data_IF_885768620329
#
_entry.id   IF_885768620329
#
_cell.length_a   1.000
_cell.length_b   1.000
_cell.length_c   1.000
_cell.angle_alpha   90.00
_cell.angle_beta   90.00
_cell.angle_gamma   90.00
#
_symmetry.space_group_name_H-M   'P 1'
#
loop_
_entity.id
_entity.type
_entity.pdbx_description
1 polymer ?
#
# COMPACT_ATOMS: atom_id res chain seq x y z
N UNK A 1 17.74 11.12 26.21
CA UNK A 1 17.97 10.40 24.49
C UNK A 1 16.95 11.85 24.01
N UNK A 2 17.71 12.14 23.13
CA UNK A 2 16.82 13.03 22.06
C UNK A 2 16.33 11.77 21.07
N UNK A 3 14.87 11.76 21.22
CA UNK A 3 13.99 11.15 20.39
C UNK A 3 14.45 11.33 18.62
N UNK A 4 15.29 10.79 18.01
CA UNK A 4 15.38 11.11 16.65
C UNK A 4 14.32 10.99 15.92
N UNK A 5 13.18 12.04 16.17
CA UNK A 5 11.98 12.27 15.38
C UNK A 5 12.06 11.70 14.00
N UNK A 6 11.32 10.39 13.76
CA UNK A 6 11.39 10.33 12.27
C UNK A 6 11.15 11.46 11.25
N UNK A 7 11.50 11.84 10.12
CA UNK A 7 10.52 13.52 9.74
C UNK A 7 10.36 12.91 8.16
N UNK A 8 9.33 13.73 7.92
CA UNK A 8 8.88 13.32 6.25
C UNK A 8 9.67 13.71 5.48
N UNK A 9 10.79 14.71 5.82
CA UNK A 9 12.04 15.01 4.78
C UNK A 9 12.93 14.10 4.61
N UNK A 10 13.14 13.44 5.84
CA UNK A 10 14.24 11.89 5.71
C UNK A 10 13.46 11.04 4.86
N UNK A 11 12.44 10.41 4.98
CA UNK A 11 11.88 9.80 4.25
C UNK A 11 11.84 10.14 2.70
N UNK A 12 11.64 11.07 2.31
CA UNK A 12 11.49 11.94 0.62
C UNK A 12 12.84 11.53 0.43
N UNK A 13 14.17 11.88 1.19
CA UNK A 13 15.22 11.92 1.01
C UNK A 13 15.85 10.71 0.97
N UNK A 14 15.81 9.63 1.78
CA UNK A 14 15.76 8.52 1.37
C UNK A 14 15.48 7.69 0.11
N UNK A 15 14.41 7.92 -0.12
CA UNK A 15 13.52 7.80 -1.24
C UNK A 15 13.94 7.89 -2.45
N UNK A 16 14.00 9.18 -2.32
CA UNK A 16 14.86 10.02 -4.06
C UNK A 16 15.97 8.97 -3.54
N UNK A 17 17.10 9.62 -3.00
CA UNK A 17 18.34 8.77 -2.85
C UNK A 17 18.80 7.41 -3.22
N UNK A 18 18.11 6.33 -2.70
CA UNK A 18 17.98 5.03 -3.12
C UNK A 18 17.05 4.71 -4.30
N UNK A 19 16.23 5.18 -4.58
CA UNK A 19 15.09 4.71 -5.40
C UNK A 19 14.00 4.22 -5.52
N UNK A 20 13.43 4.51 -4.79
CA UNK A 20 12.22 4.16 -4.45
C UNK A 20 11.18 4.61 -5.15
N UNK A 21 11.05 6.34 -4.80
CA UNK A 21 10.14 7.13 -5.41
C UNK A 21 10.67 8.52 -5.87
N UNK A 22 10.14 8.35 -7.29
CA UNK A 22 10.36 9.81 -8.17
C UNK A 22 9.05 10.74 -8.43
N UNK A 23 9.56 12.27 -8.06
CA UNK A 23 8.41 12.99 -8.95
C UNK A 23 7.66 12.68 -10.19
N UNK A 24 6.82 12.14 -10.56
CA UNK A 24 6.40 11.79 -11.86
C UNK A 24 6.58 13.05 -12.63
N UNK A 25 7.63 12.61 -14.40
CA UNK A 25 7.51 13.50 -15.16
C UNK A 25 8.60 15.03 -14.21
N UNK A 26 9.57 14.68 -13.37
CA UNK A 26 10.69 15.38 -12.81
C UNK A 26 11.28 16.42 -13.56
N UNK A 27 11.44 16.03 -14.80
CA UNK A 27 12.45 16.69 -16.06
C UNK A 27 11.91 17.94 -16.32
N UNK A 28 10.23 17.65 -15.89
CA UNK A 28 8.94 19.18 -16.58
C UNK A 28 9.02 19.55 -15.74
N UNK A 29 9.28 19.69 -14.52
CA UNK A 29 8.88 19.82 -13.37
C UNK A 29 8.27 19.66 -11.99
N UNK A 30 8.16 18.25 -12.85
CA UNK A 30 7.11 17.15 -12.08
C UNK A 30 5.40 17.16 -12.34
N UNK A 31 4.81 16.13 -11.57
CA UNK A 31 3.34 16.77 -11.80
C UNK A 31 2.79 16.21 -10.65
N UNK A 32 1.81 17.42 -10.76
CA UNK A 32 1.24 17.60 -8.64
C UNK A 32 0.51 15.88 -8.98
N UNK A 33 0.58 15.50 -7.17
CA UNK A 33 0.22 13.77 -6.93
C UNK A 33 -0.04 12.76 -7.79
N UNK A 34 1.19 13.06 -8.58
CA UNK A 34 1.56 12.05 -9.41
C UNK A 34 3.22 11.29 -8.91
N UNK A 35 3.42 9.88 -8.86
CA UNK A 35 4.66 9.41 -8.28
C UNK A 35 5.14 8.23 -9.21
N UNK A 36 5.96 8.03 -9.74
CA UNK A 36 6.87 6.73 -10.14
C UNK A 36 7.87 6.01 -9.05
N UNK A 37 7.24 4.98 -8.99
CA UNK A 37 8.11 4.03 -8.21
C UNK A 37 9.50 3.78 -9.26
N UNK A 38 10.55 4.15 -8.80
CA UNK A 38 12.09 3.34 -8.82
C UNK A 38 12.70 1.88 -9.24
N UNK A 39 13.36 1.64 -9.12
CA UNK A 39 13.56 0.45 -8.84
C UNK A 39 13.11 -0.47 -7.70
N UNK A 40 13.71 -0.04 -6.49
CA UNK A 40 13.21 -0.58 -5.20
C UNK A 40 12.39 -0.30 -4.88
N UNK A 41 11.61 0.97 -4.98
CA UNK A 41 10.32 1.20 -4.88
C UNK A 41 9.03 0.01 -5.22
N UNK A 42 8.97 -0.49 -6.98
CA UNK A 42 8.49 -1.35 -7.42
C UNK A 42 8.50 -2.70 -6.74
N UNK A 43 9.73 -3.11 -6.41
CA UNK A 43 9.89 -4.38 -5.80
C UNK A 43 9.52 -4.40 -4.45
N UNK A 44 9.33 -2.96 -3.42
CA UNK A 44 8.88 -3.07 -2.41
C UNK A 44 7.31 -3.53 -2.64
N UNK A 45 6.24 -2.56 -3.75
CA UNK A 45 5.37 -2.24 -4.07
C UNK A 45 4.75 -3.63 -4.62
N UNK A 46 5.51 -4.09 -5.17
CA UNK A 46 5.08 -5.54 -6.27
C UNK A 46 4.70 -7.07 -4.56
N UNK A 47 5.69 -6.42 -3.46
CA UNK A 47 6.32 -7.39 -2.43
C UNK A 47 4.54 -7.28 -1.14
N UNK A 48 4.37 -6.09 -1.00
CA UNK A 48 3.35 -5.61 -0.36
C UNK A 48 2.12 -6.39 -1.08
N UNK A 49 1.78 -5.95 -2.06
CA UNK A 49 0.80 -6.76 -3.25
C UNK A 49 0.63 -8.14 -3.20
N UNK A 50 2.19 -8.79 -3.46
CA UNK A 50 1.80 -10.22 -3.10
C UNK A 50 1.73 -11.00 -1.71
N UNK A 51 2.30 -10.00 -0.83
CA UNK A 51 1.82 -10.51 0.93
C UNK A 51 0.42 -10.12 1.10
N UNK A 52 -0.06 -9.18 0.63
CA UNK A 52 -2.00 -9.06 0.75
C UNK A 52 -2.45 -10.02 -0.10
N UNK A 53 -2.13 -10.40 -1.10
CA UNK A 53 -2.88 -10.96 -2.21
C UNK A 53 -2.32 -13.16 -1.60
N UNK A 54 -1.70 -12.87 -1.45
CA UNK A 54 -1.20 -14.70 -0.36
C UNK A 54 -2.32 -14.75 0.68
N UNK A 55 -2.47 -13.48 1.72
CA UNK A 55 -2.90 -13.39 2.63
C UNK A 55 -4.65 -13.74 2.18
N UNK A 56 -5.33 -12.80 0.96
CA UNK A 56 -6.57 -13.08 0.37
C UNK A 56 -6.96 -14.41 0.18
N UNK A 57 -6.15 -14.86 -0.83
CA UNK A 57 -7.25 -15.53 -2.29
C UNK A 57 -6.24 -16.81 -1.84
N UNK A 58 -5.33 -16.96 -1.45
CA UNK A 58 -4.22 -18.17 -0.84
C UNK A 58 -4.54 -19.24 0.58
N UNK A 59 -4.47 -18.04 1.33
CA UNK A 59 -4.81 -18.41 2.98
C UNK A 59 -6.15 -18.51 2.83
N UNK A 60 -7.27 -17.94 2.51
CA UNK A 60 -8.68 -18.06 2.66
C UNK A 60 -9.01 -18.85 1.00
N UNK A 61 -9.84 -20.32 1.65
CA UNK A 61 -10.31 -21.21 0.37
C UNK A 61 -11.84 -20.35 0.18
N UNK A 62 -12.39 -19.66 0.53
CA UNK A 62 -13.13 -18.75 -0.23
C UNK A 62 -13.54 -17.46 -1.04
N UNK A 63 -12.01 -16.85 -1.20
CA UNK A 63 -11.72 -15.59 -1.32
C UNK A 63 -11.09 -15.80 -3.11
N UNK A 64 -11.95 -15.56 -4.06
CA UNK A 64 -10.96 -15.32 -5.21
C UNK A 64 -10.69 -13.81 -6.04
N UNK A 65 -9.94 -14.37 -7.06
CA UNK A 65 -9.42 -12.42 -7.76
C UNK A 65 -10.17 -12.23 -8.67
N UNK A 66 -10.07 -10.98 -9.01
CA UNK A 66 -10.83 -10.03 -10.00
C UNK A 66 -9.87 -8.83 -10.43
N UNK A 67 -9.41 -8.75 -11.74
CA UNK A 67 -8.95 -7.51 -12.15
C UNK A 67 -10.14 -6.84 -13.09
N UNK A 68 -11.11 -6.09 -12.43
CA UNK A 68 -12.28 -5.17 -13.07
C UNK A 68 -11.31 -4.04 -14.37
N UNK A 69 -11.89 -3.73 -15.37
CA UNK A 69 -11.47 -2.55 -15.98
C UNK A 69 -11.64 -1.43 -15.20
N UNK A 70 -10.83 -0.44 -15.49
CA UNK A 70 -10.32 1.21 -15.21
C UNK A 70 -11.60 2.21 -15.31
N UNK A 71 -11.82 1.59 -16.71
CA UNK A 71 -13.04 2.11 -17.56
C UNK A 71 -14.23 1.64 -17.94
N UNK A 72 -15.15 1.88 -16.72
CA UNK A 72 -16.82 1.16 -16.87
C UNK A 72 -17.79 2.25 -17.19
N UNK A 73 -18.77 1.36 -17.58
CA UNK A 73 -19.44 2.13 -17.41
C UNK A 73 -20.17 3.22 -17.17
N UNK A 74 -20.45 4.65 -17.34
CA UNK A 74 -20.73 5.79 -16.63
C UNK A 74 -21.76 5.46 -15.61
N UNK A 75 -22.80 4.43 -16.22
CA UNK A 75 -24.14 4.36 -15.34
C UNK A 75 -23.45 3.63 -13.85
N UNK A 76 -22.77 3.04 -13.90
CA UNK A 76 -21.92 2.38 -12.81
C UNK A 76 -21.33 3.62 -11.71
N UNK A 77 -20.91 4.54 -12.23
CA UNK A 77 -21.08 5.53 -11.34
C UNK A 77 -22.11 6.63 -10.91
N UNK A 78 -23.42 6.70 -11.53
CA UNK A 78 -24.58 6.57 -10.98
C UNK A 78 -25.45 6.11 -9.68
N UNK A 79 -24.71 4.74 -10.58
CA UNK A 79 -25.90 3.75 -9.13
C UNK A 79 -25.37 3.99 -7.72
N UNK A 80 -24.11 3.88 -8.13
CA UNK A 80 -22.66 3.99 -6.74
C UNK A 80 -22.96 5.12 -5.86
N UNK A 81 -23.82 6.34 -6.88
CA UNK A 81 -23.96 7.83 -6.19
C UNK A 81 -22.61 8.49 -6.39
N UNK A 82 -21.52 8.26 -6.64
CA UNK A 82 -20.37 8.82 -7.14
C UNK A 82 -20.54 10.42 -8.04
N UNK A 83 -20.99 10.06 -8.73
CA UNK A 83 -21.65 11.17 -9.64
C UNK A 83 -21.73 12.07 -9.05
N UNK A 84 -22.80 12.04 -8.35
CA UNK A 84 -23.97 13.07 -7.43
C UNK A 84 -23.01 13.51 -6.77
N UNK A 85 -22.65 12.69 -5.55
CA UNK A 85 -21.94 13.10 -4.14
C UNK A 85 -20.54 12.86 -3.56
N UNK A 86 -19.89 12.39 -4.66
CA UNK A 86 -18.11 12.36 -4.46
C UNK A 86 -17.72 13.56 -4.79
N UNK A 87 -17.76 14.83 -4.45
CA UNK A 87 -17.41 16.29 -3.80
C UNK A 87 -16.93 16.55 -2.85
N UNK A 88 -15.79 17.62 -3.17
CA UNK A 88 -14.89 18.40 -1.96
C UNK A 88 -16.10 19.68 -1.95
N UNK A 89 -15.98 20.20 -0.76
CA UNK A 89 -15.94 22.00 -0.49
C UNK A 89 -14.88 22.36 -1.15
N UNK A 90 -15.11 23.71 -2.43
CA UNK A 90 -14.20 23.99 -2.99
C UNK A 90 -14.00 25.41 -2.63
N UNK A 91 -12.76 26.27 -2.56
CA UNK A 91 -13.18 27.48 -2.70
C UNK A 91 -11.44 28.49 -2.87
N UNK A 92 -11.80 29.14 -3.95
CA UNK A 92 -10.32 29.62 -4.78
C UNK A 92 -10.33 31.01 -4.45
N UNK A 93 -8.76 31.66 -3.98
CA UNK A 93 -8.01 32.82 -3.66
C UNK A 93 -8.60 33.77 -5.07
N UNK A 94 -8.93 34.90 -4.88
CA UNK A 94 -9.04 35.82 -6.01
C UNK A 94 -7.83 36.23 -6.67
N UNK A 95 -6.82 36.56 -5.91
CA UNK A 95 -5.72 37.26 -5.80
C UNK A 95 -4.69 36.10 -6.41
N UNK A 96 -4.28 34.72 -5.58
CA UNK A 96 -3.05 34.49 -5.40
C UNK A 96 -3.30 32.56 -6.09
N UNK A 97 -4.47 32.79 -6.64
CA UNK A 97 -5.39 31.42 -7.76
C UNK A 97 -5.07 30.00 -6.52
N UNK A 98 -4.74 30.11 -4.97
CA UNK A 98 -4.21 29.11 -4.43
C UNK A 98 -6.33 28.49 -4.17
N UNK A 99 -5.93 27.02 -4.25
CA UNK A 99 -7.37 26.45 -3.88
C UNK A 99 -7.03 25.93 -2.76
N UNK A 100 -8.59 25.69 -2.10
CA UNK A 100 -8.70 25.36 -0.75
C UNK A 100 -9.86 24.31 -0.51
N UNK A 101 -9.82 23.23 0.05
CA UNK A 101 -10.73 22.47 0.24
C UNK A 101 -11.21 23.73 1.86
N UNK A 102 -12.43 23.76 1.52
CA UNK A 102 -13.66 24.69 2.37
C UNK A 102 -13.67 23.88 3.82
N UNK A 103 -13.63 23.40 4.06
CA UNK A 103 -13.88 22.28 5.63
C UNK A 103 -12.74 22.15 6.28
N UNK A 104 -11.36 22.42 4.88
CA UNK A 104 -10.10 22.42 6.00
C UNK A 104 -9.77 23.76 6.38
N UNK A 105 -10.25 24.80 6.07
CA UNK A 105 -10.13 26.36 5.87
C UNK A 105 -10.51 26.49 7.81
N UNK A 106 -9.61 27.19 8.42
CA UNK A 106 -10.14 27.89 9.98
C UNK A 106 -11.67 28.57 9.75
N UNK A 107 -12.50 28.18 10.35
CA UNK A 107 -14.15 29.03 10.26
C UNK A 107 -13.67 30.70 9.78
N UNK A 108 -13.06 31.47 10.66
CA UNK A 108 -12.97 32.51 10.64
C UNK A 108 -12.11 33.08 9.07
N UNK A 109 -11.32 32.05 8.54
CA UNK A 109 -11.05 32.56 6.86
C UNK A 109 -12.42 32.39 5.87
N UNK A 110 -13.33 31.35 6.25
CA UNK A 110 -14.21 31.28 5.42
C UNK A 110 -15.45 32.58 5.86
N UNK A 111 -15.36 32.91 7.19
CA UNK A 111 -16.58 33.59 7.26
C UNK A 111 -16.05 34.80 6.43
N UNK A 112 -14.96 35.32 6.80
CA UNK A 112 -14.47 36.90 6.45
C UNK A 112 -14.33 36.40 4.94
N UNK A 113 -14.06 35.69 4.36
CA UNK A 113 -13.54 35.10 2.94
C UNK A 113 -11.97 35.52 2.54
N UNK A 114 -11.29 35.67 3.68
CA UNK A 114 -9.71 35.77 3.53
C UNK A 114 -9.28 34.82 3.26
N UNK A 115 -8.51 34.69 2.40
CA UNK A 115 -6.97 33.70 1.79
C UNK A 115 -5.95 33.56 2.69
N UNK A 116 -6.04 32.50 3.78
CA UNK A 116 -4.70 32.21 4.45
C UNK A 116 -3.55 32.33 4.01
N UNK A 117 -3.01 32.25 2.55
CA UNK A 117 -1.67 32.49 2.44
C UNK A 117 -1.70 34.09 1.80
N UNK A 118 -2.46 34.65 1.00
CA UNK A 118 -1.70 35.98 0.84
C UNK A 118 -3.06 37.16 1.33
N UNK A 119 -4.03 37.09 2.27
CA UNK A 119 -5.37 38.05 2.46
C UNK A 119 -6.22 38.27 1.71
N UNK A 120 -6.16 38.01 0.35
CA UNK A 120 -6.69 37.86 -0.56
C UNK A 120 -8.36 37.71 -0.60
N UNK A 121 -9.24 38.34 -1.25
CA UNK A 121 -11.15 37.68 -1.03
C UNK A 121 -10.84 35.73 -1.54
N UNK A 122 -11.73 35.18 -1.22
CA UNK A 122 -11.73 34.09 -1.40
C UNK A 122 -13.41 33.98 -2.48
N UNK A 123 -13.99 32.98 -3.10
CA UNK A 123 -14.74 32.91 -3.69
C UNK A 123 -15.83 32.44 -2.99
N UNK A 124 -17.22 31.81 -3.47
CA UNK A 124 -17.96 31.31 -2.89
C UNK A 124 -17.94 29.93 -2.77
N UNK A 125 -18.34 29.06 -2.00
CA UNK A 125 -18.03 27.57 -1.78
C UNK A 125 -18.80 26.97 -2.93
N UNK A 126 -17.85 25.63 -3.67
CA UNK A 126 -18.78 25.21 -4.57
C UNK A 126 -18.51 23.83 -4.35
N UNK A 127 -19.81 22.82 -4.90
CA UNK A 127 -19.01 21.33 -4.77
C UNK A 127 -18.05 20.85 -6.23
N UNK A 128 -17.09 20.20 -5.74
CA UNK A 128 -16.08 19.98 -6.33
C UNK A 128 -16.05 18.78 -7.08
N UNK A 129 -16.52 17.64 -8.03
CA UNK A 129 -16.36 16.05 -8.29
C UNK A 129 -14.97 15.69 -8.61
N UNK A 130 -14.54 14.84 -7.55
CA UNK A 130 -13.31 14.22 -7.49
C UNK A 130 -12.93 13.47 -8.73
N UNK A 131 -14.11 12.95 -9.47
CA UNK A 131 -13.68 11.73 -10.35
C UNK A 131 -13.23 12.85 -11.49
N UNK A 132 -11.52 12.06 -12.30
CA UNK A 132 -11.73 12.51 -13.77
C UNK A 132 -12.44 11.87 -14.49
N UNK A 133 -13.36 13.07 -15.59
CA UNK A 133 -13.86 13.24 -16.71
C UNK A 133 -13.30 13.09 -17.67
N UNK A 134 -13.37 12.10 -18.97
CA UNK A 134 -13.08 12.14 -20.01
C UNK A 134 -13.72 11.59 -20.80
N UNK A 135 -13.19 11.72 -22.18
CA UNK A 135 -14.39 10.97 -23.41
C UNK A 135 -13.32 10.00 -23.94
N UNK A 136 -14.54 8.50 -24.37
CA UNK A 136 -14.46 7.69 -25.64
C UNK A 136 -14.97 8.02 -26.74
N UNK A 137 -13.76 7.37 -27.36
CA UNK A 137 -14.17 7.50 -29.28
C UNK A 137 -13.97 8.88 -29.94
N UNK A 138 -14.17 9.46 -30.90
CA UNK A 138 -13.90 10.84 -31.82
C UNK A 138 -14.50 12.13 -31.33
N UNK A 139 -15.44 11.74 -30.58
CA UNK A 139 -16.66 13.06 -30.28
C UNK A 139 -16.72 13.27 -28.54
N UNK A 140 -16.30 14.65 -28.21
CA UNK A 140 -16.23 15.36 -27.23
C UNK A 140 -17.47 15.83 -26.42
N UNK A 141 -18.82 14.98 -27.20
CA UNK A 141 -20.17 15.37 -26.27
C UNK A 141 -20.55 14.60 -25.27
N UNK A 142 -21.73 15.07 -24.68
CA UNK A 142 -22.10 14.23 -23.09
C UNK A 142 -22.24 12.49 -23.36
N UNK A 143 -22.52 12.48 -24.75
CA UNK A 143 -22.73 10.87 -25.17
C UNK A 143 -21.49 10.24 -25.28
N UNK A 144 -20.69 10.85 -25.26
CA UNK A 144 -19.09 10.23 -25.02
C UNK A 144 -18.27 9.87 -23.78
N UNK A 145 -18.81 10.71 -22.93
CA UNK A 145 -18.73 10.98 -21.31
C UNK A 145 -18.06 9.70 -20.65
N UNK A 146 -16.37 9.58 -20.26
CA UNK A 146 -16.79 8.18 -19.45
C UNK A 146 -15.49 8.99 -18.23
N UNK A 147 -15.35 8.36 -16.87
CA UNK A 147 -14.67 8.60 -15.62
C UNK A 147 -13.64 7.11 -15.49
N UNK A 148 -12.81 8.38 -15.19
CA UNK A 148 -11.67 7.06 -14.39
C UNK A 148 -12.07 6.57 -13.07
N UNK A 149 -11.99 5.18 -13.01
CA UNK A 149 -12.63 4.94 -11.58
C UNK A 149 -11.88 5.41 -10.32
N UNK A 150 -12.65 5.88 -9.24
CA UNK A 150 -12.18 6.22 -7.45
C UNK A 150 -12.12 5.50 -6.88
N UNK A 151 -12.32 3.95 -7.25
CA UNK A 151 -12.26 3.17 -6.52
C UNK A 151 -11.74 1.86 -6.69
N UNK A 152 -12.06 0.40 -6.48
CA UNK A 152 -12.15 -0.77 -7.15
C UNK A 152 -13.29 -1.73 -6.89
N UNK A 153 -13.83 -0.60 -5.88
CA UNK A 153 -14.94 -1.78 -5.11
C UNK A 153 -16.06 -2.08 -6.33
N UNK A 154 -16.19 -0.99 -6.95
CA UNK A 154 -17.67 -1.20 -7.72
C UNK A 154 -17.06 -2.14 -9.21
N UNK A 155 -15.79 -2.28 -9.23
CA UNK A 155 -16.00 -3.33 -10.22
C UNK A 155 -16.10 -4.90 -9.66
N UNK A 156 -15.67 -5.21 -8.40
CA UNK A 156 -16.43 -6.02 -7.74
C UNK A 156 -17.68 -6.59 -7.99
N UNK A 157 -18.59 -5.11 -7.28
CA UNK A 157 -19.84 -5.68 -7.37
C UNK A 157 -20.49 -5.67 -8.70
N UNK A 158 -20.33 -5.14 -9.80
CA UNK A 158 -20.78 -5.31 -11.84
C UNK A 158 -20.24 -6.63 -11.93
N UNK A 159 -19.51 -7.44 -11.60
CA UNK A 159 -18.88 -8.60 -11.73
C UNK A 159 -19.63 -9.72 -10.33
N UNK A 160 -20.17 -9.30 -9.34
CA UNK A 160 -20.91 -10.50 -8.20
C UNK A 160 -21.24 -11.32 -9.08
N UNK A 161 -22.30 -11.26 -9.48
CA UNK A 161 -22.88 -12.44 -10.49
C UNK A 161 -22.12 -13.30 -11.42
N UNK A 162 -21.17 -12.85 -12.30
CA UNK A 162 -20.23 -13.48 -13.16
C UNK A 162 -19.32 -14.48 -12.22
N UNK A 163 -18.70 -13.86 -10.92
CA UNK A 163 -18.21 -14.93 -10.47
C UNK A 163 -18.70 -15.89 -9.67
N UNK A 164 -19.92 -15.30 -9.06
CA UNK A 164 -20.92 -16.55 -8.38
C UNK A 164 -20.91 -17.66 -9.57
N UNK A 165 -21.18 -17.27 -10.67
CA UNK A 165 -21.75 -18.21 -11.88
C UNK A 165 -20.56 -19.22 -12.05
N UNK A 166 -19.61 -18.59 -12.71
CA UNK A 166 -17.89 -18.84 -13.11
C UNK A 166 -17.22 -19.68 -12.10
N UNK A 167 -17.15 -19.55 -11.23
CA UNK A 167 -16.48 -20.06 -9.88
C UNK A 167 -17.96 -20.99 -8.85
N UNK A 168 -19.07 -21.04 -8.54
CA UNK A 168 -19.71 -21.57 -8.17
C UNK A 168 -19.64 -21.30 -6.87
N UNK A 169 -19.31 -20.44 -6.43
CA UNK A 169 -19.14 -19.89 -4.92
C UNK A 169 -20.24 -19.96 -3.90
N UNK A 170 -20.36 -20.24 -2.96
CA UNK A 170 -21.30 -19.91 -2.11
C UNK A 170 -21.19 -18.59 -0.43
N UNK A 171 -22.37 -18.56 -0.51
CA UNK A 171 -21.79 -17.06 0.93
C UNK A 171 -21.72 -17.97 1.99
N UNK A 172 -20.63 -17.86 2.87
CA UNK A 172 -19.93 -16.47 2.61
C UNK A 172 -18.84 -16.68 1.89
N UNK A 173 -18.53 -15.76 0.48
CA UNK A 173 -17.37 -15.78 0.31
C UNK A 173 -16.74 -13.74 -0.43
N UNK A 174 -15.40 -13.72 -0.91
CA UNK A 174 -14.86 -12.85 -0.80
C UNK A 174 -14.58 -12.97 -2.13
N UNK A 175 -14.41 -11.86 -3.12
CA UNK A 175 -13.62 -11.31 -4.36
C UNK A 175 -12.69 -10.25 -3.55
N UNK A 176 -11.23 -10.17 -3.85
CA UNK A 176 -10.26 -9.40 -4.06
C UNK A 176 -9.98 -8.94 -4.94
N UNK A 177 -9.27 -7.41 -4.96
CA UNK A 177 -8.76 -6.46 -6.18
C UNK A 177 -7.49 -6.11 -5.78
N UNK A 178 -6.63 -5.78 -6.50
CA UNK A 178 -5.54 -4.68 -6.45
C UNK A 178 -5.70 -4.16 -8.30
N UNK A 179 -5.72 -2.48 -7.42
CA UNK A 179 -5.64 -2.03 -8.97
C UNK A 179 -5.71 -0.50 -8.46
N UNK A 180 -5.22 0.09 -9.93
CA UNK A 180 -5.30 1.87 -9.48
C UNK A 180 -6.50 2.47 -9.69
N UNK A 181 -6.89 3.41 -8.98
CA UNK A 181 -7.89 4.22 -8.77
C UNK A 181 -7.27 5.89 -8.94
N UNK A 182 -8.55 6.69 -9.25
CA UNK A 182 -7.85 8.09 -9.52
C UNK A 182 -8.70 8.90 -9.30
N UNK A 183 -8.74 10.14 -8.37
CA UNK A 183 -9.36 11.13 -7.69
C UNK A 183 -8.31 12.64 -7.50
N UNK A 184 -9.49 13.30 -8.43
CA UNK A 184 -9.00 15.00 -9.09
C UNK A 184 -8.90 15.32 -7.40
N UNK A 185 -7.76 15.20 -6.91
CA UNK A 185 -7.72 16.00 -5.39
C UNK A 185 -7.50 17.46 -5.42
N UNK A 186 -7.85 18.49 -4.89
CA UNK A 186 -7.91 19.70 -5.02
C UNK A 186 -6.30 20.24 -3.71
N UNK A 187 -5.66 18.89 -2.91
CA UNK A 187 -4.64 19.25 -2.15
C UNK A 187 -4.24 17.81 -2.18
N UNK A 188 -3.07 17.96 -2.74
CA UNK A 188 -2.02 16.56 -2.54
C UNK A 188 -1.51 17.01 -1.64
N UNK A 189 -0.85 16.22 -0.93
CA UNK A 189 -0.09 16.15 0.53
C UNK A 189 0.31 14.94 0.98
N UNK A 190 1.79 14.95 1.82
CA UNK A 190 2.55 14.17 2.14
C UNK A 190 3.20 13.29 1.67
N UNK A 191 3.97 13.44 0.37
CA UNK A 191 4.38 12.58 -0.62
C UNK A 191 3.42 11.46 -1.06
N UNK A 192 3.54 10.45 -0.87
CA UNK A 192 2.93 9.27 -1.80
C UNK A 192 1.55 8.92 -0.83
N UNK A 193 1.05 9.84 0.30
CA UNK A 193 0.36 9.22 0.95
C UNK A 193 -1.34 9.40 0.04
N UNK A 194 -1.16 10.96 -0.03
CA UNK A 194 -2.40 11.63 -1.29
C UNK A 194 -2.03 11.89 -2.17
N UNK A 195 -2.34 11.27 -3.43
CA UNK A 195 -1.92 11.51 -4.02
C UNK A 195 -3.24 11.36 -5.55
N UNK A 196 -3.20 12.06 -6.58
CA UNK A 196 -4.08 11.89 -7.67
C UNK A 196 -4.68 10.46 -8.12
N UNK A 197 -3.21 9.70 -8.34
CA UNK A 197 -3.06 8.37 -9.33
C UNK A 197 -2.54 7.48 -8.32
N UNK A 198 -3.46 6.24 -7.74
CA UNK A 198 -2.83 5.38 -6.67
C UNK A 198 -3.36 4.28 -7.16
N UNK A 199 -2.91 2.97 -5.79
CA UNK A 199 -3.72 1.95 -5.96
C UNK A 199 -4.45 1.50 -4.80
N UNK A 200 -4.98 0.77 -4.99
CA UNK A 200 -6.13 -0.24 -3.86
C UNK A 200 -5.79 -1.25 -3.84
N UNK A 201 -5.89 -2.33 -2.95
CA UNK A 201 -6.42 -3.37 -2.30
C UNK A 201 -7.37 -3.71 -1.64
N UNK A 202 -8.30 -3.91 -2.00
CA UNK A 202 -9.48 -4.29 -1.68
C UNK A 202 -10.17 -5.89 -1.48
N UNK A 203 -11.00 -6.04 -0.89
CA UNK A 203 -11.76 -7.07 -0.72
C UNK A 203 -13.10 -7.48 -0.16
N UNK A 204 -14.41 -7.58 -0.95
CA UNK A 204 -15.80 -7.44 -0.89
C UNK A 204 -16.57 -8.67 -0.46
N UNK A 205 -16.59 -9.16 0.93
CA UNK A 205 -17.15 -10.43 1.47
C UNK A 205 -18.20 -10.52 1.41
N UNK A 206 -19.20 -10.92 0.43
CA UNK A 206 -20.21 -11.48 0.84
C UNK A 206 -20.81 -12.10 2.07
N UNK A 207 -22.05 -11.81 2.22
CA UNK A 207 -22.21 -12.57 3.62
C UNK A 207 -24.10 -12.80 3.44
N UNK A 208 -24.48 -13.59 4.29
CA UNK A 208 -26.06 -13.74 4.53
C UNK A 208 -26.31 -12.47 5.60
N UNK A 209 -27.43 -12.04 5.32
CA UNK A 209 -28.25 -10.85 6.20
C UNK A 209 -28.28 -11.38 7.68
N UNK A 210 -28.00 -10.91 8.85
CA UNK A 210 -28.19 -11.07 10.12
C UNK A 210 -27.01 -11.89 10.83
N UNK A 211 -25.85 -12.18 9.42
CA UNK A 211 -24.45 -12.42 10.05
C UNK A 211 -23.14 -11.83 9.65
N UNK A 212 -23.46 -10.57 9.38
CA UNK A 212 -22.78 -9.20 8.83
C UNK A 212 -21.72 -9.25 10.59
N UNK A 213 -22.50 -8.96 11.58
CA UNK A 213 -21.62 -8.45 12.57
C UNK A 213 -20.20 -9.10 13.01
N UNK A 214 -20.69 -10.43 13.00
CA UNK A 214 -19.76 -11.43 12.76
C UNK A 214 -18.42 -12.07 12.37
N UNK A 215 -18.65 -11.42 10.74
CA UNK A 215 -17.82 -11.75 9.69
C UNK A 215 -17.44 -9.99 9.27
N UNK A 216 -17.56 -8.75 9.99
CA UNK A 216 -17.40 -7.70 10.52
C UNK A 216 -16.22 -7.61 11.69
N UNK A 217 -16.57 -8.27 12.70
CA UNK A 217 -15.44 -8.56 13.45
C UNK A 217 -14.17 -9.68 13.48
N UNK A 218 -14.59 -10.64 12.76
CA UNK A 218 -13.63 -11.38 11.53
C UNK A 218 -12.69 -10.99 11.09
N UNK A 219 -12.89 -9.96 10.13
CA UNK A 219 -11.98 -9.22 9.55
C UNK A 219 -11.43 -7.93 10.19
N UNK A 220 -12.20 -7.95 10.94
CA UNK A 220 -10.78 -6.57 11.79
C UNK A 220 -9.81 -7.46 12.32
N UNK A 221 -10.19 -8.26 12.92
CA UNK A 221 -9.00 -9.44 13.64
C UNK A 221 -8.05 -9.67 12.45
N UNK A 222 -8.09 -10.26 11.50
CA UNK A 222 -7.93 -10.12 10.21
C UNK A 222 -6.92 -9.56 9.33
N UNK A 223 -7.28 -8.12 9.87
CA UNK A 223 -6.46 -7.15 9.09
C UNK A 223 -5.43 -6.70 9.79
N UNK A 224 -6.05 -6.44 11.12
CA UNK A 224 -4.89 -6.52 11.93
C UNK A 224 -3.69 -7.34 12.10
N UNK A 225 -4.10 -8.44 12.48
CA UNK A 225 -2.92 -9.47 12.19
C UNK A 225 -2.18 -9.17 11.12
N UNK A 226 -2.54 -9.32 9.99
CA UNK A 226 -1.75 -8.93 8.82
C UNK A 226 -0.35 -7.60 9.06
N UNK A 227 -0.53 -6.78 9.75
CA UNK A 227 0.32 -6.01 10.06
C UNK A 227 1.20 -6.35 10.90
N UNK A 228 0.46 -7.21 11.98
CA UNK A 228 1.53 -7.96 13.06
C UNK A 228 2.71 -8.56 12.16
N UNK A 229 1.63 -9.61 11.15
CA UNK A 229 2.72 -10.83 10.83
C UNK A 229 3.67 -10.34 9.83
N UNK A 230 3.39 -8.65 9.17
CA UNK A 230 5.03 -8.23 8.17
C UNK A 230 5.75 -7.41 9.22
N UNK A 231 5.40 -7.81 10.67
CA UNK A 231 6.63 -6.54 11.55
C UNK A 231 6.43 -5.51 11.79
N UNK A 232 5.41 -4.90 11.71
CA UNK A 232 4.42 -3.74 11.63
C UNK A 232 4.54 -3.03 13.48
N UNK A 233 5.46 -2.42 13.86
CA UNK A 233 5.17 -1.85 15.69
C UNK A 233 3.91 -1.63 15.53
N UNK A 234 2.90 -2.28 16.01
CA UNK A 234 1.58 -2.61 17.15
C UNK A 234 1.54 -1.30 17.77
N UNK A 235 2.53 -0.61 18.77
CA UNK A 235 2.01 0.96 19.34
C UNK A 235 1.97 2.07 18.40
N UNK A 236 2.32 1.75 17.06
CA UNK A 236 2.24 2.39 15.71
C UNK A 236 0.98 2.22 15.22
N UNK A 237 0.05 1.26 15.73
CA UNK A 237 -1.29 1.18 14.52
C UNK A 237 -2.42 1.46 16.50
N UNK A 238 -3.56 1.88 15.57
CA UNK A 238 -4.66 2.03 16.46
C UNK A 238 -5.92 2.08 15.23
N UNK A 239 -7.25 1.57 16.11
CA UNK A 239 -8.64 1.57 15.84
C UNK A 239 -9.03 2.63 15.81
N UNK A 240 -9.49 3.57 14.95
CA UNK A 240 -10.58 4.62 14.95
C UNK A 240 -11.92 4.16 14.40
N UNK A 241 -12.84 4.13 15.47
CA UNK A 241 -14.50 4.05 14.68
C UNK A 241 -14.61 5.16 14.35
N UNK A 242 -15.92 5.02 13.41
CA UNK A 242 -16.28 6.08 12.71
C UNK A 242 -17.61 6.51 13.60
N UNK A 243 -17.49 8.00 13.56
CA UNK A 243 -18.56 8.75 14.29
C UNK A 243 -19.98 8.76 13.61
N UNK A 244 -21.31 8.84 14.40
CA UNK A 244 -22.80 8.75 13.00
C UNK A 244 -22.59 9.66 12.00
N UNK A 245 -21.64 11.21 12.63
CA UNK A 245 -21.31 12.34 11.09
C UNK A 245 -20.08 11.84 10.16
N UNK A 246 -19.69 11.11 10.67
CA UNK A 246 -18.30 10.25 9.54
C UNK A 246 -18.93 9.01 8.96
N UNK A 247 -19.71 8.19 9.23
CA UNK A 247 -20.35 7.27 8.56
C UNK A 247 -20.95 7.60 6.99
N UNK A 248 -20.05 7.15 6.22
CA UNK A 248 -20.72 7.22 5.26
C UNK A 248 -22.31 6.34 5.06
N UNK A 249 -23.18 6.78 3.94
CA UNK A 249 -24.73 7.00 4.02
C UNK A 249 -24.96 5.23 3.93
N UNK A 250 -24.16 4.54 2.98
CA UNK A 250 -24.30 3.19 3.05
C UNK A 250 -23.70 2.29 3.99
N UNK A 251 -23.38 2.55 5.02
CA UNK A 251 -22.62 1.55 5.76
C UNK A 251 -23.34 1.62 7.59
N UNK A 252 -23.54 0.38 7.76
CA UNK A 252 -23.74 0.54 9.18
C UNK A 252 -23.09 0.32 10.24
N UNK A 253 -21.91 0.09 10.27
CA UNK A 253 -20.68 0.28 10.96
C UNK A 253 -19.15 0.50 10.00
N UNK A 254 -17.98 1.22 10.74
CA UNK A 254 -16.79 1.15 10.27
C UNK A 254 -16.09 2.08 10.99
N UNK A 255 -14.77 0.92 10.41
CA UNK A 255 -13.22 1.16 11.67
C UNK A 255 -12.57 1.52 10.74
N UNK A 256 -11.05 2.17 10.88
CA UNK A 256 -9.87 2.24 10.03
C UNK A 256 -8.99 1.70 10.95
N UNK A 257 -8.26 0.77 10.33
CA UNK A 257 -6.64 0.94 11.14
C UNK A 257 -5.91 1.92 10.72
N UNK A 258 -5.13 3.10 11.76
CA UNK A 258 -4.48 4.44 11.55
C UNK A 258 -3.23 3.66 11.97
N UNK A 259 -1.94 4.30 11.06
CA UNK A 259 -1.16 4.62 11.48
C UNK A 259 -0.52 5.91 11.75
N UNK A 260 0.64 5.74 13.19
CA UNK A 260 0.93 7.12 13.36
C UNK A 260 2.59 7.17 12.45
N UNK A 261 1.77 8.24 11.48
CA UNK A 261 3.32 8.57 10.30
C UNK A 261 3.81 9.41 11.01
N UNK A 262 5.14 10.26 10.52
CA UNK A 262 5.61 11.42 10.79
C UNK A 262 4.59 12.71 10.95
N UNK A 263 3.54 12.59 10.24
CA UNK A 263 2.58 13.67 10.15
C UNK A 263 1.17 13.40 11.04
N UNK A 264 1.64 11.88 12.41
CA UNK A 264 0.21 11.82 13.16
C UNK A 264 -0.18 10.61 12.71
N UNK A 265 -1.31 10.21 13.47
CA UNK A 265 -1.98 9.25 13.04
C UNK A 265 -2.97 9.24 11.92
N UNK A 266 -3.15 8.39 11.08
CA UNK A 266 -3.50 8.66 9.82
C UNK A 266 -4.60 6.99 8.90
N UNK A 267 -5.53 7.29 8.61
CA UNK A 267 -6.14 6.13 7.90
C UNK A 267 -5.33 5.40 7.33
N UNK A 268 -4.95 4.09 6.95
CA UNK A 268 -4.19 3.08 6.63
C UNK A 268 -4.93 2.25 5.39
N UNK A 269 -6.30 1.04 5.99
CA UNK A 269 -6.94 0.64 6.41
C UNK A 269 -8.60 0.91 6.72
N UNK A 270 -9.52 0.86 5.75
CA UNK A 270 -10.65 1.10 6.12
C UNK A 270 -11.40 -0.72 6.37
N UNK A 271 -12.49 -1.00 7.63
CA UNK A 271 -13.60 -2.08 7.91
C UNK A 271 -14.32 -1.65 7.27
N UNK A 272 -15.32 -2.06 6.52
CA UNK A 272 -16.65 -1.01 6.53
C UNK A 272 -18.00 -2.49 6.74
N UNK A 273 -18.89 -2.28 7.26
CA UNK A 273 -20.12 -3.28 6.89
C UNK A 273 -21.15 -1.94 6.16
N UNK A 274 -21.03 -2.33 5.07
CA UNK A 274 -21.92 -1.83 3.82
C UNK A 274 -23.41 -2.10 3.35
N UNK A 275 -23.95 -3.36 4.44
CA UNK A 275 -24.83 -3.99 3.81
C UNK A 275 -25.44 -4.45 2.79
N UNK A 276 -26.71 -4.12 2.48
CA UNK A 276 -26.95 -4.71 1.06
C UNK A 276 -26.51 -3.57 -0.38
N UNK A 277 -26.85 -2.12 0.31
CA UNK A 277 -26.37 -0.95 -0.17
C UNK A 277 -26.04 -0.92 -1.93
N UNK A 278 -24.93 -1.45 -2.03
CA UNK A 278 -24.52 -1.60 -3.71
C UNK A 278 -25.00 -1.95 -4.39
N UNK A 279 -25.14 -3.10 -3.85
CA UNK A 279 -25.70 -4.63 -4.83
C UNK A 279 -27.64 -3.83 -5.03
N UNK A 280 -28.40 -3.57 -4.05
CA UNK A 280 -29.45 -2.87 -4.40
C UNK A 280 -29.60 -2.10 -5.36
N UNK A 281 -28.78 -0.92 -5.17
CA UNK A 281 -28.28 -0.06 -6.17
C UNK A 281 -28.04 -0.34 -7.63
N UNK A 282 -27.30 -1.63 -7.56
CA UNK A 282 -26.77 -1.88 -8.93
C UNK A 282 -28.51 -2.80 -9.26
N UNK A 283 -28.72 -3.23 -8.92
CA UNK A 283 -30.17 -4.01 -9.54
C UNK A 283 -31.15 -2.60 -9.69
N UNK A 284 -31.49 -1.82 -9.28
CA UNK A 284 -31.89 -0.64 -9.68
C UNK A 284 -31.98 -0.40 -10.75
N UNK A 285 -30.58 0.54 -10.99
CA UNK A 285 -29.77 1.04 -11.93
C UNK A 285 -29.66 -0.04 -13.18
N UNK A 286 -29.35 -0.91 -13.25
CA UNK A 286 -29.24 -2.32 -13.97
C UNK A 286 -30.50 -2.68 -14.58
N UNK A 287 -31.42 -3.45 -13.75
CA UNK A 287 -32.64 -3.93 -14.06
C UNK A 287 -32.11 -5.85 -14.28
N UNK A 288 -31.03 -6.02 -13.86
CA UNK A 288 -30.61 -7.69 -13.17
C UNK A 288 -30.41 -7.68 -11.36
N UNK A 289 -31.51 -8.69 -11.86
CA UNK A 289 -31.44 -9.55 -10.26
C UNK A 289 -30.30 -9.69 -9.72
N UNK A 290 -29.64 -8.95 -8.44
CA UNK A 290 -28.47 -9.39 -7.81
C UNK A 290 -28.21 -10.04 -6.26
N UNK A 291 -29.98 -10.93 -6.01
CA UNK A 291 -29.85 -11.92 -5.39
C UNK A 291 -28.96 -13.14 -5.22
N UNK A 292 -29.17 -13.35 -4.02
CA UNK A 292 -28.30 -14.86 -4.18
C UNK A 292 -29.47 -15.74 -3.65
N UNK A 293 -28.97 -17.26 -4.39
CA UNK A 293 -30.08 -18.02 -3.76
C UNK A 293 -29.61 -19.65 -3.30
N UNK A 294 -29.95 -19.57 -2.37
CA UNK A 294 -29.36 -20.59 -1.33
C UNK A 294 -30.23 -21.52 -1.12
N UNK A 295 -28.91 -22.60 -2.40
CA UNK A 295 -29.65 -23.82 -2.85
C UNK A 295 -29.87 -25.02 -1.32
N UNK A 296 -28.98 -24.76 0.04
CA UNK A 296 -28.68 -25.13 0.79
C UNK A 296 -29.31 -24.64 1.58
N UNK A 297 -30.25 -24.29 1.91
CA UNK A 297 -31.49 -23.37 2.78
C UNK A 297 -32.55 -23.60 1.45
N UNK A 298 -33.10 -24.35 1.20
CA UNK A 298 -34.42 -24.41 0.92
C UNK A 298 -34.99 -23.23 -0.69
N UNK A 299 -33.61 -22.97 -1.36
CA UNK A 299 -34.00 -21.49 -2.13
C UNK A 299 -33.94 -20.58 -1.75
N UNK A 300 -34.08 -20.33 -0.69
CA UNK A 300 -33.98 -18.85 0.00
C UNK A 300 -33.10 -17.49 -0.65
N UNK A 301 -34.18 -16.75 -1.18
CA UNK A 301 -33.54 -15.59 -1.79
C UNK A 301 -33.30 -14.71 -1.35
N UNK A 302 -31.98 -14.07 -0.90
CA UNK A 302 -32.03 -12.62 -0.43
C UNK A 302 -30.93 -11.67 -1.22
N UNK A 303 -30.44 -10.31 -1.05
CA UNK A 303 -29.53 -9.33 -2.01
C UNK A 303 -28.18 -9.34 -0.54
N UNK A 304 -26.84 -9.91 -1.14
CA UNK A 304 -25.99 -10.34 0.82
C UNK A 304 -25.85 -8.87 1.21
N UNK A 305 -25.39 -9.36 2.47
CA UNK A 305 -24.60 -7.76 3.08
C UNK A 305 -23.15 -7.98 2.90
N UNK A 306 -22.42 -6.81 2.74
CA UNK A 306 -20.67 -6.96 2.04
C UNK A 306 -20.04 -6.24 3.32
N UNK A 307 -18.83 -6.85 3.62
CA UNK A 307 -18.15 -6.28 4.16
C UNK A 307 -17.21 -6.34 3.89
N UNK A 308 -16.39 -4.88 3.52
CA UNK A 308 -15.48 -4.53 2.73
C UNK A 308 -13.75 -4.51 3.81
N UNK A 309 -12.83 -4.83 2.89
CA UNK A 309 -11.85 -4.09 3.68
C UNK A 309 -10.91 -3.71 2.61
N UNK A 310 -10.71 -2.26 3.00
CA UNK A 310 -10.22 -1.44 1.87
C UNK A 310 -9.07 -0.96 2.19
N UNK A 311 -7.83 -1.21 1.64
CA UNK A 311 -6.22 -0.92 1.82
C UNK A 311 -5.86 0.28 0.72
N UNK A 312 -5.35 1.50 1.08
CA UNK A 312 -4.25 1.95 -0.34
C UNK A 312 -2.85 0.92 -0.22
N UNK A 313 -2.80 0.90 -1.47
CA UNK A 313 -1.77 -0.02 -1.57
C UNK A 313 -0.11 1.08 -1.45
N UNK A 314 -0.29 2.04 -1.38
CA UNK A 314 0.27 3.63 -2.09
C UNK A 314 0.84 4.05 -0.31
N UNK A 315 -0.09 3.80 0.37
CA UNK A 315 -0.17 4.28 1.99
C UNK A 315 0.10 3.17 2.35
N UNK A 316 0.49 1.87 2.19
CA UNK A 316 0.62 1.21 3.12
C UNK A 316 2.42 0.75 2.38
N UNK A 317 2.90 0.96 1.19
CA UNK A 317 4.02 1.24 1.04
C UNK A 317 5.17 2.49 1.60
N UNK A 318 4.56 3.15 2.00
CA UNK A 318 4.73 5.06 2.66
C UNK A 318 5.21 4.38 3.83
N UNK A 319 3.96 3.55 4.67
CA UNK A 319 3.72 2.79 5.77
C UNK A 319 5.08 2.14 6.11
N UNK A 320 5.02 1.23 5.24
CA UNK A 320 5.90 -0.12 5.88
C UNK A 320 7.30 0.55 5.04
N UNK A 321 7.84 1.85 4.75
CA UNK A 321 9.30 2.52 4.45
C UNK A 321 9.15 3.43 6.11
N UNK A 322 8.00 4.26 6.80
CA UNK A 322 8.34 5.30 7.50
C UNK A 322 8.61 3.86 8.86
N UNK A 323 7.52 2.97 9.06
CA UNK A 323 7.75 1.91 10.16
C UNK A 323 9.35 1.43 10.30
N UNK A 324 9.75 0.55 9.01
CA UNK A 324 11.20 0.07 8.48
C UNK A 324 12.06 0.95 8.96
N UNK A 325 12.13 2.41 8.93
CA UNK A 325 13.34 3.48 9.20
C UNK A 325 13.67 3.52 10.52
N UNK A 326 15.16 3.83 11.16
CA UNK A 326 15.69 3.88 12.15
C UNK A 326 17.28 4.30 11.63
N UNK A 327 17.30 5.62 12.80
CA UNK A 327 18.84 5.71 12.40
C UNK A 327 19.35 5.48 14.14
N UNK A 328 20.74 4.29 13.69
CA UNK A 328 21.01 3.71 15.25
C UNK A 328 22.36 3.90 15.36
N UNK A 329 22.80 3.84 16.20
CA UNK A 329 24.16 4.20 16.74
C UNK A 329 25.20 3.01 17.03
N UNK A 330 25.87 2.86 16.32
CA UNK A 330 26.79 1.83 15.64
C UNK A 330 27.99 1.10 17.09
N UNK A 331 27.84 0.56 17.79
CA UNK A 331 28.27 0.36 19.10
C UNK A 331 29.98 -0.58 18.81
N UNK A 332 30.46 0.51 17.87
CA UNK A 332 31.69 -0.13 17.33
C UNK A 332 33.40 0.89 17.62
N UNK A 333 34.19 0.68 18.82
CA UNK A 333 36.10 0.53 18.30
C UNK A 333 36.03 2.08 18.79
N UNK A 334 35.54 2.85 19.85
CA UNK A 334 35.55 4.11 20.52
C UNK A 334 35.23 5.43 19.50
N UNK A 335 34.77 5.54 18.68
CA UNK A 335 33.98 6.51 18.06
C UNK A 335 32.25 6.69 18.22
N UNK A 336 32.13 7.74 19.35
CA UNK A 336 31.25 7.87 19.75
C UNK A 336 29.93 8.38 18.98
N UNK A 337 30.28 8.68 17.56
CA UNK A 337 29.20 9.47 16.68
C UNK A 337 29.47 8.41 15.18
N UNK A 338 29.61 7.56 15.07
CA UNK A 338 29.46 6.35 14.08
C UNK A 338 27.70 5.64 14.26
N UNK A 339 26.83 6.30 13.36
CA UNK A 339 25.68 6.39 12.98
C UNK A 339 25.20 5.48 11.58
N UNK A 340 24.26 4.88 11.87
CA UNK A 340 23.67 4.05 10.39
C UNK A 340 22.22 4.45 10.00
N UNK A 341 21.92 4.93 8.94
CA UNK A 341 20.64 4.87 8.40
C UNK A 341 20.19 3.13 8.10
N UNK A 342 19.17 2.68 8.81
CA UNK A 342 18.40 1.41 8.55
C UNK A 342 17.25 1.66 7.91
N UNK A 343 16.72 0.49 7.25
CA UNK A 343 15.39 -0.13 7.12
C UNK A 343 15.29 -1.51 7.76
N UNK A 344 14.77 -1.63 8.73
CA UNK A 344 14.37 -2.91 9.13
C UNK A 344 12.78 -3.36 8.26
N UNK A 345 12.63 -3.81 7.05
CA UNK A 345 11.87 -4.53 6.32
C UNK A 345 11.92 -6.15 6.91
N UNK A 346 10.25 -6.38 6.93
CA UNK A 346 9.91 -7.69 7.03
C UNK A 346 10.99 -8.70 5.79
N UNK A 347 11.72 -9.47 5.82
CA UNK A 347 12.33 -10.32 4.43
C UNK A 347 11.07 -10.34 3.26
N UNK A 348 10.37 -10.81 3.76
CA UNK A 348 9.19 -11.00 2.89
C UNK A 348 8.82 -10.07 2.10
N UNK A 349 9.01 -8.41 2.84
CA UNK A 349 8.45 -7.14 2.10
C UNK A 349 9.69 -6.71 1.72
N UNK A 350 10.81 -6.72 2.26
CA UNK A 350 12.35 -6.11 1.61
C UNK A 350 12.03 -6.44 -0.16
N UNK A 351 12.85 -5.24 -0.55
CA UNK A 351 13.01 -4.96 -1.81
C UNK A 351 13.96 -6.12 -2.79
N UNK A 352 14.99 -5.88 -1.61
CA UNK A 352 15.90 -6.79 -1.76
C UNK A 352 16.27 -8.01 -0.69
N UNK A 353 16.45 -9.11 -1.18
CA UNK A 353 16.27 -10.45 0.00
C UNK A 353 17.75 -10.57 -0.16
N UNK A 354 18.94 -10.70 -0.55
CA UNK A 354 20.01 -11.14 -0.17
C UNK A 354 20.82 -10.49 -1.15
N UNK A 355 22.01 -9.32 -0.32
CA UNK A 355 23.21 -9.47 -1.41
C UNK A 355 24.57 -9.89 -1.25
N UNK A 356 24.71 -10.02 -2.54
CA UNK A 356 26.53 -10.44 -2.30
C UNK A 356 27.58 -9.98 -2.76
N UNK A 357 28.66 -9.86 -1.85
CA UNK A 357 29.41 -9.26 -1.11
C UNK A 357 31.12 -9.75 -1.69
N UNK A 358 31.80 -9.76 -2.76
CA UNK A 358 33.15 -10.29 -2.56
C UNK A 358 34.32 -9.34 -2.04
N UNK A 359 34.57 -10.02 -0.75
CA UNK A 359 35.69 -8.94 -0.18
C UNK A 359 36.31 -7.95 -0.27
N UNK A 360 36.82 -8.78 -2.19
CA UNK A 360 38.06 -7.93 -2.74
C UNK A 360 37.55 -8.44 -4.41
N UNK A 361 37.84 -7.51 -5.48
CA UNK A 361 37.41 -7.70 -7.03
C UNK A 361 38.62 -8.49 -7.09
N UNK A 362 39.54 -9.37 -6.55
CA UNK A 362 40.95 -9.74 -7.19
C UNK A 362 40.78 -10.84 -7.05
N UNK A 363 41.22 -12.51 -7.49
CA UNK A 363 41.56 -13.19 -6.51
C UNK A 363 40.73 -14.27 -7.00
N UNK A 364 39.61 -14.18 -8.06
CA UNK A 364 38.66 -15.00 -8.21
C UNK A 364 37.71 -15.05 -7.24
N UNK A 365 37.75 -14.05 -6.56
CA UNK A 365 36.60 -13.58 -5.25
C UNK A 365 35.37 -13.14 -6.38
N UNK A 366 35.57 -12.17 -7.05
CA UNK A 366 34.24 -11.42 -7.58
C UNK A 366 33.47 -12.72 -8.78
N UNK A 367 34.40 -13.38 -8.97
CA UNK A 367 34.21 -14.41 -10.10
C UNK A 367 33.01 -15.80 -9.17
N UNK A 368 33.83 -16.32 -8.14
CA UNK A 368 32.89 -16.99 -7.22
C UNK A 368 31.58 -16.17 -6.56
N UNK A 369 31.51 -15.35 -6.36
CA UNK A 369 30.80 -14.33 -5.68
C UNK A 369 29.35 -13.94 -6.92
N UNK A 370 29.83 -14.00 -7.88
CA UNK A 370 29.12 -14.37 -9.23
C UNK A 370 28.15 -15.21 -9.40
N UNK A 371 29.05 -16.50 -9.08
CA UNK A 371 28.36 -18.01 -8.91
C UNK A 371 27.58 -18.18 -7.98
N UNK A 372 27.66 -17.88 -6.78
CA UNK A 372 27.08 -17.72 -5.40
C UNK A 372 25.78 -16.99 -5.86
N UNK A 373 25.73 -15.71 -5.81
CA UNK A 373 24.62 -14.94 -7.01
C UNK A 373 23.40 -15.27 -7.91
N UNK A 374 24.37 -16.09 -8.91
CA UNK A 374 23.73 -16.83 -9.69
C UNK A 374 22.31 -17.85 -9.13
N UNK A 375 23.15 -19.21 -7.96
CA UNK A 375 22.73 -20.00 -7.28
C UNK A 375 21.37 -18.89 -6.32
N UNK A 376 21.45 -18.18 -5.98
CA UNK A 376 21.02 -17.25 -4.87
C UNK A 376 19.41 -16.52 -5.86
N UNK A 377 19.69 -16.02 -6.94
CA UNK A 377 18.44 -15.54 -8.14
C UNK A 377 17.47 -16.57 -8.43
N UNK A 378 17.32 -17.83 -8.50
CA UNK A 378 16.85 -18.40 -8.72
C UNK A 378 15.36 -18.58 -7.37
N UNK A 379 15.89 -18.17 -6.55
CA UNK A 379 15.33 -18.25 -5.64
C UNK A 379 14.82 -16.95 -4.36
N UNK A 380 15.59 -15.97 -4.67
CA UNK A 380 15.61 -14.67 -4.30
C UNK A 380 15.84 -13.60 -5.13
N UNK A 381 15.19 -12.49 -4.92
CA UNK A 381 15.70 -11.19 -5.19
C UNK A 381 17.34 -10.84 -4.86
N UNK A 382 18.15 -10.53 -5.35
CA UNK A 382 19.37 -10.23 -4.86
C UNK A 382 20.09 -8.86 -6.16
N UNK A 383 21.14 -8.40 -4.62
CA UNK A 383 22.10 -7.51 -5.27
C UNK A 383 23.55 -8.07 -5.46
N UNK A 384 24.45 -7.52 -5.91
CA UNK A 384 25.61 -7.33 -5.96
C UNK A 384 26.56 -5.96 -5.77
N UNK A 385 26.95 -5.93 -5.33
CA UNK A 385 27.98 -4.57 -4.94
C UNK A 385 29.70 -4.90 -4.60
N UNK A 386 30.86 -4.57 -5.17
CA UNK A 386 32.26 -4.57 -5.58
C UNK A 386 32.96 -3.29 -5.11
N UNK A 387 32.06 -2.43 -4.74
CA UNK A 387 32.68 -0.88 -4.86
C UNK A 387 32.66 -0.17 -3.36
N UNK A 388 34.29 -0.31 -3.14
CA UNK A 388 34.96 0.49 -2.20
C UNK A 388 34.97 -0.56 -0.93
N UNK A 389 34.99 -0.45 0.42
CA UNK A 389 35.36 -0.81 1.63
C UNK A 389 33.71 -2.00 1.94
N UNK A 390 34.12 -3.42 2.49
CA UNK A 390 33.01 -3.77 2.32
C UNK A 390 31.86 -3.06 3.71
N UNK A 391 32.41 -2.61 4.23
CA UNK A 391 32.04 -1.82 5.69
C UNK A 391 30.88 -0.48 5.41
N UNK A 392 31.37 -0.19 3.90
CA UNK A 392 30.48 0.85 3.14
C UNK A 392 29.33 0.22 2.18
N UNK A 393 30.14 -1.23 2.28
CA UNK A 393 28.73 -1.71 0.72
C UNK A 393 27.49 -2.54 1.63
N UNK A 394 27.70 -3.09 3.39
CA UNK A 394 26.85 -3.42 4.12
C UNK A 394 25.89 -2.21 4.17
N UNK A 395 26.78 -0.80 5.22
CA UNK A 395 25.75 0.38 5.28
C UNK A 395 24.54 0.47 3.88
N UNK A 396 24.99 0.66 3.00
CA UNK A 396 23.88 0.37 1.68
C UNK A 396 23.10 -0.29 1.51
N UNK A 397 23.70 -1.80 2.16
CA UNK A 397 22.67 -2.67 1.99
C UNK A 397 21.71 -2.59 3.39
N UNK A 398 21.97 -2.42 4.48
CA UNK A 398 21.18 -1.70 5.43
C UNK A 398 19.99 -0.79 5.19
N UNK A 399 20.94 1.16 4.31
CA UNK A 399 20.03 1.41 4.54
C UNK A 399 18.75 1.27 3.08
N UNK A 400 18.86 0.17 2.21
CA UNK A 400 17.93 -0.39 1.32
C UNK A 400 17.02 -1.44 2.28
N UNK A 401 17.86 -1.74 2.98
CA UNK A 401 16.49 -2.45 4.28
C UNK A 401 16.84 -4.13 3.43
N UNK A 402 18.29 -3.99 3.01
CA UNK A 402 18.18 -6.11 2.78
C UNK A 402 18.48 -6.87 3.62
N UNK A 403 17.66 -7.85 3.94
CA UNK A 403 17.76 -8.27 5.26
C UNK A 403 19.24 -9.05 5.66
N UNK A 404 19.76 -9.88 4.40
CA UNK A 404 20.34 -10.28 4.26
C UNK A 404 21.87 -10.28 3.53
N UNK A 405 23.21 -10.46 3.94
CA UNK A 405 24.59 -10.20 3.00
C UNK A 405 25.51 -11.39 3.36
N UNK A 406 25.85 -11.43 2.07
CA UNK A 406 26.62 -13.03 1.64
C UNK A 406 28.20 -12.16 1.88
N UNK A 407 28.90 -12.71 2.76
CA UNK A 407 30.39 -12.19 1.95
C UNK A 407 31.18 -13.01 1.37
N UNK A 408 32.34 -13.08 0.27
CA UNK A 408 32.64 -13.86 -0.40
C UNK A 408 34.39 -13.39 -0.27
N UNK A 409 35.04 -14.41 0.89
CA UNK A 409 36.31 -14.15 1.33
C UNK A 409 37.40 -15.26 0.99
N UNK A 410 38.31 -14.99 1.29
CA UNK A 410 39.46 -16.18 1.14
C UNK A 410 39.30 -17.65 1.34
N UNK A 411 38.70 -17.55 2.81
CA UNK A 411 38.24 -18.79 3.17
C UNK A 411 37.08 -19.22 2.47
N UNK A 412 36.61 -19.17 1.73
CA UNK A 412 35.42 -19.24 0.94
C UNK A 412 36.14 -19.94 -0.22
N UNK A 413 37.18 -19.51 -0.57
CA UNK A 413 37.59 -20.48 -1.63
C UNK A 413 38.28 -21.55 -1.18
N UNK A 414 38.91 -21.21 -0.39
CA UNK A 414 39.41 -22.85 0.79
C UNK A 414 38.76 -23.59 1.02
N UNK A 415 37.45 -23.53 1.30
CA UNK A 415 36.20 -24.06 2.49
C UNK A 415 34.98 -24.26 2.07
N UNK A 416 35.19 -23.51 0.93
CA UNK A 416 33.85 -23.57 0.15
C UNK A 416 32.55 -22.52 1.46
N UNK A 417 32.98 -22.19 1.99
CA UNK A 417 32.37 -21.50 3.05
C UNK A 417 31.68 -20.33 2.75
N UNK A 418 30.72 -19.55 3.32
CA UNK A 418 30.50 -18.00 3.14
C UNK A 418 30.01 -17.42 4.45
N UNK A 419 30.33 -15.95 4.50
CA UNK A 419 29.84 -15.29 5.73
C UNK A 419 28.91 -14.62 5.57
N UNK A 420 27.35 -15.00 6.18
CA UNK A 420 25.98 -14.07 6.30
C UNK A 420 26.26 -13.65 7.31
N UNK A 421 25.57 -12.49 6.99
CA UNK A 421 25.64 -11.42 8.00
C UNK A 421 24.02 -10.80 7.87
N UNK A 422 23.30 -10.73 9.04
CA UNK A 422 22.15 -10.47 9.44
C UNK A 422 21.87 -8.83 9.45
N UNK A 423 20.63 -8.25 8.68
CA UNK A 423 20.93 -6.67 8.69
C UNK A 423 20.66 -6.04 10.32
N UNK A 424 19.46 -6.78 11.22
CA UNK A 424 18.98 -6.03 12.28
C UNK A 424 19.93 -6.76 13.80
N UNK A 425 20.66 -7.53 13.42
CA UNK A 425 21.69 -7.36 15.07
C UNK A 425 22.80 -7.19 14.73
N UNK A 426 23.39 -7.16 12.91
CA UNK A 426 24.52 -7.31 12.53
C UNK A 426 25.85 -8.43 12.73
N UNK A 427 25.02 -9.28 13.45
CA UNK A 427 25.76 -10.81 13.60
C UNK A 427 25.94 -11.13 12.50
N UNK A 428 26.96 -11.96 12.27
CA UNK A 428 28.00 -12.94 10.64
C UNK A 428 27.80 -14.28 11.54
N UNK A 429 27.72 -14.83 10.82
CA UNK A 429 28.10 -16.30 10.98
C UNK A 429 28.46 -16.94 9.35
N UNK A 430 29.49 -17.95 9.62
CA UNK A 430 30.32 -18.45 8.73
C UNK A 430 29.71 -20.27 8.62
N UNK A 431 28.89 -19.88 7.26
CA UNK A 431 28.02 -21.34 6.57
C UNK A 431 28.68 -21.87 5.68
N UNK A 432 28.74 -23.18 5.59
CA UNK A 432 28.56 -23.78 4.09
C UNK A 432 27.85 -23.47 2.94
N UNK A 433 28.63 -23.22 1.66
CA UNK A 433 27.94 -22.51 0.64
C UNK A 433 26.46 -23.27 -0.35
N UNK A 434 26.63 -24.85 0.23
CA UNK A 434 25.07 -25.89 0.43
C UNK A 434 24.40 -25.71 1.37
N UNK A 435 24.11 -24.79 2.61
CA UNK A 435 23.38 -24.61 3.18
C UNK A 435 22.60 -23.52 3.37
N UNK A 436 23.40 -22.50 2.33
CA UNK A 436 23.03 -21.16 2.46
C UNK A 436 21.24 -20.46 1.85
N UNK A 437 21.16 -21.45 0.80
CA UNK A 437 19.78 -21.20 0.40
C UNK A 437 18.35 -21.50 1.63
N UNK A 438 18.97 -22.99 2.41
CA UNK A 438 17.94 -23.34 3.33
C UNK A 438 18.34 -22.65 4.57
N UNK A 439 18.69 -22.25 4.74
CA UNK A 439 19.46 -21.49 6.08
C UNK A 439 18.48 -20.00 5.98
N UNK A 440 18.69 -19.13 4.81
CA UNK A 440 17.74 -18.43 4.42
C UNK A 440 16.56 -17.84 4.45
N UNK A 441 15.86 -19.21 3.69
CA UNK A 441 14.37 -19.51 3.99
C UNK A 441 14.18 -19.72 5.30
N UNK A 442 14.67 -20.39 6.18
CA UNK A 442 14.52 -20.86 7.83
C UNK A 442 14.32 -19.30 8.34
N UNK A 443 15.72 -18.59 8.07
CA UNK A 443 15.49 -17.02 8.66
C UNK A 443 14.38 -15.99 8.27
N UNK A 444 14.21 -16.16 7.28
CA UNK A 444 12.53 -15.64 6.65
C UNK A 444 11.71 -16.47 7.55
N UNK A 445 11.52 -17.18 7.33
CA UNK A 445 10.19 -18.36 8.24
C UNK A 445 10.17 -17.50 9.30
N UNK A 446 11.21 -17.64 10.27
CA UNK A 446 11.22 -17.53 11.56
C UNK A 446 11.41 -15.88 12.29
N UNK A 447 11.33 -14.97 10.97
CA UNK A 447 11.52 -13.77 11.14
C UNK A 447 10.46 -13.14 11.80
N UNK A 448 11.34 -12.75 13.32
CA UNK A 448 10.80 -11.40 14.19
C UNK A 448 11.54 -10.26 14.24
N UNK A 449 10.54 -8.95 14.10
CA UNK A 449 11.55 -7.74 14.25
C UNK A 449 11.68 -7.77 15.56
N UNK A 450 12.98 -7.56 16.06
CA UNK A 450 13.77 -7.11 16.91
C UNK A 450 12.81 -6.00 17.79
#
# INVERSE_FOLDING_TARGET
MEDHKISMEKIVSLCKRRGFVFQSSEIYGGQNGAWDYGPLGIELKNNVSRAWWKEMTQLHDNIVGLDAAILMHPRTWEASGHVENFTDPLVDCKKCKSRFRADHLPPENLEKRICPDCGGELTDTRKFNLMFKTHIGPTDDNSSVIYLRPETAQGIYVNYKNIIQSNRMKIPFGIAQIGKAFRNEIVTKNFIFRTCEFEQMEMQFFVKPGTDDEWFNYWKKQRWAFYEKYGVRTNKLQWHQHGKDELAHYAKDAYDIEYEFPMGFKELEGVHNRTNYDLTRHTEYSGKDMQYIDQDNGNEKYIPYIIETSAGLTRNVLMFICDAYDEEKVADKGNDDDWRTVLHFHPNIAPITVAVLPLMKKDGLAELAEEIRNELKEEFKTDYDQSGAIGKRYRRQDEVGTPFCVTVDYDSKEDNTVTLRFRDSMEQVRIPRTELIARIKTEIKNYKRV
#
